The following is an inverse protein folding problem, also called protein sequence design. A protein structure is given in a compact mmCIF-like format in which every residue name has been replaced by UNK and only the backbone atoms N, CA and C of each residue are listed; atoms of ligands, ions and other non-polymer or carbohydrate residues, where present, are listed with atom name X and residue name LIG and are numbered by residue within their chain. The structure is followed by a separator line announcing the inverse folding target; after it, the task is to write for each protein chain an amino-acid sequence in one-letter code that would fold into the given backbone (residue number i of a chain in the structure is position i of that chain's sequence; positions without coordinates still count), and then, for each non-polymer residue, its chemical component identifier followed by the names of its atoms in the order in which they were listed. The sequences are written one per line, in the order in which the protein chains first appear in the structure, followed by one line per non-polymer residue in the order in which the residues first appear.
data_IF_092410482336
#
_entry.id   IF_092410482336
#
_cell.length_a   1.000
_cell.length_b   1.000
_cell.length_c   1.000
_cell.angle_alpha   90.00
_cell.angle_beta   90.00
_cell.angle_gamma   90.00
#
_symmetry.space_group_name_H-M   'P 1'
#
loop_
_entity.id
_entity.type
_entity.pdbx_description
1 polymer ?
#
# COMPACT_ATOMS: atom_id res chain seq x y z
N UNK A 1 19.23 30.94 9.12
CA UNK A 1 19.10 29.98 8.63
C UNK A 1 17.89 29.34 9.51
N UNK A 2 17.07 29.71 9.12
CA UNK A 2 15.89 29.14 10.11
C UNK A 2 15.28 27.51 9.86
N UNK A 3 15.47 27.22 11.08
CA UNK A 3 15.19 25.68 11.82
C UNK A 3 14.65 25.13 10.55
N UNK A 4 15.16 24.09 9.78
CA UNK A 4 14.84 23.20 8.59
C UNK A 4 13.84 22.37 9.70
N UNK A 5 12.22 22.74 9.35
CA UNK A 5 11.15 22.29 10.47
C UNK A 5 11.75 20.18 10.21
N UNK A 6 12.28 19.97 10.93
CA UNK A 6 13.20 18.53 11.28
C UNK A 6 12.06 17.60 11.11
N UNK A 7 11.00 17.83 11.64
CA UNK A 7 9.20 17.11 11.52
C UNK A 7 8.94 17.38 9.84
N UNK A 8 8.78 18.60 9.29
CA UNK A 8 8.48 17.92 8.04
C UNK A 8 9.91 17.23 7.16
N UNK A 9 11.13 17.28 7.11
CA UNK A 9 11.91 17.23 6.55
C UNK A 9 11.92 15.19 6.85
N UNK A 10 11.75 14.79 8.02
CA UNK A 10 12.27 13.29 8.95
C UNK A 10 10.62 12.99 8.05
N UNK A 11 9.35 13.22 8.40
CA UNK A 11 8.17 12.88 8.32
C UNK A 11 8.35 12.83 6.54
N UNK A 12 8.81 13.32 5.51
CA UNK A 12 8.83 13.18 4.04
C UNK A 12 9.92 11.99 3.82
N UNK A 13 11.13 11.93 4.30
CA UNK A 13 11.72 10.86 4.37
C UNK A 13 11.13 9.66 4.94
N UNK A 14 10.51 9.23 5.86
CA UNK A 14 9.77 8.06 5.99
C UNK A 14 8.47 8.18 5.34
N UNK A 15 8.23 9.23 5.13
CA UNK A 15 6.70 8.44 3.97
C UNK A 15 7.07 8.10 2.73
N UNK A 16 8.56 8.64 2.40
CA UNK A 16 8.76 8.27 0.85
C UNK A 16 9.24 6.79 1.24
N UNK A 17 10.23 6.33 2.23
CA UNK A 17 11.11 5.15 2.34
C UNK A 17 9.47 3.59 2.57
N UNK A 18 8.29 4.59 2.87
CA UNK A 18 7.63 3.55 3.56
C UNK A 18 6.76 3.26 2.80
N UNK A 19 6.33 4.44 1.89
CA UNK A 19 5.99 4.54 0.30
C UNK A 19 6.40 3.81 -0.86
N UNK A 20 8.06 3.53 -0.71
CA UNK A 20 8.58 2.65 -1.87
C UNK A 20 8.12 1.33 -1.39
N UNK A 21 8.14 1.11 0.21
CA UNK A 21 7.98 -0.55 0.48
C UNK A 21 6.99 -1.06 0.57
N UNK A 22 5.75 0.11 0.76
CA UNK A 22 4.72 -0.27 0.84
C UNK A 22 4.42 -0.45 -0.59
N UNK A 23 4.69 0.15 -1.82
CA UNK A 23 3.87 0.27 -3.15
C UNK A 23 4.94 -0.95 -3.74
N UNK A 24 6.27 -1.11 -3.28
CA UNK A 24 6.96 -1.74 -3.77
C UNK A 24 6.72 -3.64 -3.76
N UNK A 25 6.65 -3.48 -2.36
CA UNK A 25 5.60 -5.40 -2.10
C UNK A 25 4.76 -5.00 -2.85
N UNK A 26 3.66 -4.39 -3.13
CA UNK A 26 2.46 -4.65 -3.23
C UNK A 26 2.52 -4.83 -5.36
N UNK A 27 3.60 -4.23 -5.72
CA UNK A 27 3.97 -4.63 -7.10
C UNK A 27 4.59 -6.45 -6.98
N UNK A 28 5.45 -6.35 -5.62
CA UNK A 28 6.80 -7.54 -5.87
C UNK A 28 4.92 -8.82 -5.93
N UNK A 29 4.29 -9.11 -4.89
CA UNK A 29 3.26 -9.81 -4.76
C UNK A 29 2.40 -9.91 -6.27
N UNK A 30 1.94 -9.04 -7.38
CA UNK A 30 1.36 -8.80 -7.81
C UNK A 30 1.78 -9.14 -9.24
N UNK A 31 3.24 -8.94 -9.81
CA UNK A 31 4.23 -9.48 -10.42
C UNK A 31 5.23 -10.36 -10.80
N UNK A 32 5.91 -10.63 -9.44
CA UNK A 32 6.78 -11.31 -9.35
C UNK A 32 5.82 -12.44 -8.24
N UNK A 33 5.75 -12.48 -7.27
CA UNK A 33 5.52 -13.35 -6.50
C UNK A 33 4.19 -14.73 -7.18
N UNK A 34 3.20 -13.99 -7.46
CA UNK A 34 2.05 -14.80 -8.03
C UNK A 34 2.46 -16.13 -8.98
N UNK A 35 3.54 -15.35 -10.20
CA UNK A 35 4.09 -16.49 -10.86
C UNK A 35 5.12 -17.44 -10.29
N UNK A 36 5.50 -16.36 -9.79
CA UNK A 36 6.86 -17.61 -9.37
C UNK A 36 5.98 -18.54 -7.80
N UNK A 37 5.01 -18.36 -7.63
CA UNK A 37 4.20 -19.55 -6.84
C UNK A 37 3.61 -20.54 -7.50
N UNK A 38 3.19 -20.28 -8.82
CA UNK A 38 2.43 -21.07 -9.62
C UNK A 38 3.71 -21.96 -10.29
N UNK A 39 4.59 -21.63 -10.30
CA UNK A 39 5.35 -22.26 -10.86
C UNK A 39 6.48 -23.23 -10.01
N UNK A 40 6.88 -22.62 -8.65
CA UNK A 40 6.83 -23.60 -7.61
C UNK A 40 6.24 -24.40 -7.33
N UNK A 41 4.81 -24.35 -7.62
CA UNK A 41 3.45 -25.43 -7.03
C UNK A 41 3.79 -26.76 -7.77
N UNK A 42 3.76 -26.23 -8.83
CA UNK A 42 4.36 -27.22 -10.50
C UNK A 42 5.88 -28.25 -9.73
N UNK A 43 6.61 -27.89 -9.41
CA UNK A 43 7.93 -28.18 -8.93
C UNK A 43 8.36 -29.00 -7.62
N UNK A 44 7.00 -28.59 -6.69
CA UNK A 44 6.95 -29.03 -5.20
C UNK A 44 7.38 -28.36 -4.02
N UNK A 45 8.06 -27.15 -4.74
CA UNK A 45 9.07 -25.97 -3.94
C UNK A 45 8.20 -24.53 -3.15
N UNK A 46 6.65 -24.81 -3.51
CA UNK A 46 6.22 -23.43 -2.93
C UNK A 46 6.31 -23.43 -1.76
N UNK A 47 6.61 -24.23 -1.00
CA UNK A 47 6.96 -24.42 0.53
C UNK A 47 7.56 -23.46 0.95
N UNK A 48 9.10 -23.10 0.31
CA UNK A 48 9.94 -22.08 0.72
C UNK A 48 9.48 -20.74 0.37
N UNK A 49 8.55 -20.21 -0.67
CA UNK A 49 7.94 -18.95 -0.77
C UNK A 49 6.78 -19.12 0.66
N UNK A 50 5.97 -19.77 0.42
CA UNK A 50 4.71 -19.51 1.47
C UNK A 50 5.40 -19.50 2.96
N UNK A 51 6.26 -20.46 3.13
CA UNK A 51 6.59 -20.44 4.98
C UNK A 51 7.55 -19.62 5.37
N UNK A 52 8.94 -19.27 4.40
CA UNK A 52 10.00 -18.37 4.62
C UNK A 52 9.52 -16.36 4.36
N UNK A 53 9.28 -16.80 3.06
CA UNK A 53 9.03 -15.10 2.35
C UNK A 53 7.51 -14.22 2.45
N UNK A 54 6.85 -14.81 1.95
CA UNK A 54 5.39 -14.59 2.58
C UNK A 54 4.97 -13.85 3.36
N UNK A 55 5.34 -14.54 4.76
CA UNK A 55 4.79 -14.21 5.88
C UNK A 55 5.35 -13.01 6.16
N UNK A 56 6.70 -12.78 6.06
CA UNK A 56 7.76 -11.51 6.16
C UNK A 56 7.53 -10.38 5.19
N UNK A 57 6.98 -10.83 3.62
CA UNK A 57 6.51 -9.48 3.03
C UNK A 57 5.63 -9.00 3.38
N UNK A 58 4.46 -10.05 4.00
CA UNK A 58 3.45 -9.29 4.14
C UNK A 58 3.00 -8.52 5.34
N UNK A 59 4.12 -9.07 6.48
CA UNK A 59 4.49 -8.34 7.54
C UNK A 59 5.08 -6.70 7.55
N UNK A 60 5.95 -6.81 6.09
CA UNK A 60 6.28 -4.95 5.63
C UNK A 60 5.34 -4.30 5.03
N UNK A 61 4.37 -5.35 3.92
CA UNK A 61 3.63 -4.85 3.31
C UNK A 61 2.79 -4.08 4.33
N UNK A 62 2.12 -4.52 5.06
CA UNK A 62 1.09 -4.13 5.90
C UNK A 62 1.18 -2.54 7.04
N UNK A 63 2.43 -2.60 7.82
CA UNK A 63 3.21 -2.05 8.06
C UNK A 63 3.49 -0.67 7.51
N UNK A 64 4.21 -1.07 6.57
CA UNK A 64 4.84 0.08 5.85
C UNK A 64 3.43 0.77 5.02
N UNK A 65 2.59 -0.01 4.80
CA UNK A 65 1.26 1.27 4.66
C UNK A 65 0.75 2.09 5.70
N UNK A 66 0.63 1.25 6.55
CA UNK A 66 0.25 2.26 7.85
C UNK A 66 1.43 3.64 8.20
N UNK A 67 2.66 3.14 8.48
CA UNK A 67 3.81 4.41 8.38
C UNK A 67 3.17 5.24 7.15
N UNK A 68 3.23 5.19 5.37
CA UNK A 68 3.25 5.35 4.44
C UNK A 68 1.92 6.87 5.25
N UNK A 69 0.79 6.58 5.83
CA UNK A 69 0.17 7.27 5.41
C UNK A 69 -0.16 8.07 6.84
N UNK A 70 0.60 7.16 8.07
CA UNK A 70 0.40 8.58 9.25
C UNK A 70 2.06 9.58 8.87
N UNK A 71 2.88 9.44 8.05
CA UNK A 71 3.91 9.77 7.52
C UNK A 71 3.06 11.35 7.08
N UNK A 72 2.24 10.86 5.70
CA UNK A 72 1.75 11.29 4.87
C UNK A 72 0.62 12.38 5.67
N UNK A 73 -0.07 11.86 6.79
CA UNK A 73 -0.89 13.00 7.20
C UNK A 73 -0.12 14.05 8.50
N UNK A 74 0.71 13.39 8.50
CA UNK A 74 1.87 14.57 9.55
C UNK A 74 2.21 15.24 8.54
N UNK A 75 2.27 14.74 7.16
CA UNK A 75 2.83 16.34 6.37
C UNK A 75 1.81 17.13 5.93
N UNK A 76 1.19 16.65 5.77
CA UNK A 76 -0.46 17.36 5.36
C UNK A 76 -0.41 18.06 6.35
N UNK A 77 -0.27 18.18 7.94
CA UNK A 77 -0.29 18.88 9.13
C UNK A 77 -1.84 19.91 9.02
N UNK A 78 -1.88 21.10 8.95
CA UNK A 78 -2.83 22.08 8.86
C UNK A 78 -3.97 21.68 7.63
N UNK A 79 -3.27 21.46 6.93
CA UNK A 79 -3.73 21.15 5.37
C UNK A 79 -4.51 20.15 5.16
N UNK A 80 -4.36 19.18 6.53
CA UNK A 80 -4.76 17.24 6.25
C UNK A 80 -6.25 17.74 6.20
N UNK A 81 -7.45 18.22 6.53
CA UNK A 81 -8.77 18.89 6.59
C UNK A 81 -8.74 18.74 5.29
N UNK A 82 -8.07 19.74 4.67
CA UNK A 82 -8.79 20.33 3.05
C UNK A 82 -8.10 19.32 2.35
N UNK A 83 -7.15 18.63 2.29
CA UNK A 83 -6.77 17.57 1.24
C UNK A 83 -7.88 16.46 1.16
N UNK A 84 -8.47 15.94 2.49
CA UNK A 84 -10.07 14.41 2.72
C UNK A 84 -10.92 15.53 2.52
N UNK A 85 -11.37 17.23 2.06
CA UNK A 85 -12.00 17.76 1.93
C UNK A 85 -12.40 18.21 0.44
N UNK A 86 -11.24 18.15 -0.35
CA UNK A 86 -11.04 18.55 -1.37
C UNK A 86 -10.98 19.50 -1.79
N UNK A 87 -10.71 20.93 -0.87
CA UNK A 87 -10.86 22.25 -0.89
C UNK A 87 -9.61 22.99 -0.50
N UNK A 88 -9.55 23.90 -0.85
CA UNK A 88 -8.47 25.37 -0.48
C UNK A 88 -7.53 25.23 -1.57
N UNK A 89 -7.78 24.47 -2.91
CA UNK A 89 -6.39 23.92 -3.87
C UNK A 89 -5.71 22.46 -3.43
N UNK A 90 -6.35 21.69 -2.57
CA UNK A 90 -5.76 20.36 -2.16
C UNK A 90 -6.60 18.99 -2.86
N UNK A 91 -7.27 19.39 -4.05
CA UNK A 91 -7.56 18.78 -4.62
C UNK A 91 -7.29 17.37 -5.33
N UNK A 92 -6.00 17.59 -5.82
CA UNK A 92 -4.89 17.36 -6.35
C UNK A 92 -4.82 15.58 -5.68
N UNK A 93 -4.18 16.41 -4.41
CA UNK A 93 -3.26 16.15 -3.07
C UNK A 93 -4.04 14.93 -2.41
N UNK A 94 -5.33 15.85 -2.16
CA UNK A 94 -6.64 14.79 -1.39
C UNK A 94 -7.41 13.67 -2.22
N UNK A 95 -7.29 14.10 -4.09
CA UNK A 95 -7.50 12.62 -4.28
C UNK A 95 -6.68 11.40 -3.66
N UNK A 96 -5.57 11.90 -4.07
CA UNK A 96 -4.06 10.69 -4.14
C UNK A 96 -4.64 10.09 -2.45
N UNK A 97 -4.19 10.98 -1.50
CA UNK A 97 -4.80 10.89 -0.12
C UNK A 97 -6.33 9.62 0.14
N UNK A 98 -6.90 10.28 -0.25
CA UNK A 98 -8.05 9.03 -0.14
C UNK A 98 -8.08 7.75 -1.30
N UNK A 99 -7.69 7.63 -1.83
CA UNK A 99 -6.77 6.39 -2.92
C UNK A 99 -5.44 5.42 -2.24
N UNK A 100 -5.05 6.26 -1.29
CA UNK A 100 -4.21 5.78 -0.58
C UNK A 100 -5.39 5.07 0.78
N UNK A 101 -5.69 5.83 1.40
CA UNK A 101 -6.75 5.36 2.41
C UNK A 101 -7.67 4.25 2.06
N UNK A 102 -8.23 4.13 0.57
CA UNK A 102 -8.97 2.89 0.30
C UNK A 102 -7.20 1.81 0.50
N UNK A 103 -6.74 2.40 -0.21
CA UNK A 103 -5.89 0.77 -0.45
C UNK A 103 -5.22 0.46 0.82
N UNK A 104 -4.97 1.31 1.71
CA UNK A 104 -4.48 0.79 3.29
C UNK A 104 -5.79 0.54 4.17
N UNK A 105 -7.09 0.86 3.89
CA UNK A 105 -8.07 0.09 4.24
C UNK A 105 -7.96 -1.72 3.84
N UNK A 106 -8.05 -1.91 2.52
CA UNK A 106 -8.12 -2.99 1.86
C UNK A 106 -6.90 -4.31 2.20
N UNK A 107 -5.82 -3.17 2.71
CA UNK A 107 -4.25 -4.17 3.62
C UNK A 107 -4.82 -4.63 4.38
N UNK A 108 -5.89 -3.68 5.31
CA UNK A 108 -6.05 -4.25 7.22
C UNK A 108 -7.56 -5.25 6.53
N UNK A 109 -8.46 -4.54 6.21
CA UNK A 109 -9.85 -5.50 5.87
C UNK A 109 -10.24 -6.71 5.42
N UNK A 110 -9.79 -6.55 3.96
CA UNK A 110 -9.66 -7.50 3.37
C UNK A 110 -8.48 -8.41 3.03
N UNK A 111 -7.04 -7.58 2.91
CA UNK A 111 -5.56 -8.34 2.39
C UNK A 111 -5.57 -9.77 3.87
N UNK A 112 -4.62 -9.12 4.61
CA UNK A 112 -4.73 -9.14 6.20
C UNK A 112 -5.38 -10.68 6.49
N UNK A 113 -6.57 -10.54 6.63
CA UNK A 113 -7.87 -11.15 7.04
C UNK A 113 -7.85 -12.71 6.20
N UNK A 114 -8.21 -12.56 5.36
CA UNK A 114 -7.32 -13.40 4.36
C UNK A 114 -6.26 -14.15 3.82
N UNK A 115 -5.52 -13.42 3.99
CA UNK A 115 -3.91 -14.32 4.28
C UNK A 115 -3.44 -14.96 5.30
N UNK A 116 -3.92 -14.67 6.61
CA UNK A 116 -4.06 -15.50 7.67
C UNK A 116 -4.83 -16.77 7.74
N UNK A 117 -5.92 -16.61 6.88
CA UNK A 117 -6.84 -18.25 6.42
C UNK A 117 -6.18 -18.97 5.56
N UNK A 118 -5.06 -18.19 4.46
CA UNK A 118 -4.43 -18.81 3.30
C UNK A 118 -3.33 -19.77 3.66
N UNK A 119 -2.57 -18.62 4.79
CA UNK A 119 -1.23 -19.05 5.69
C UNK A 119 -1.30 -20.19 6.71
N UNK A 120 -2.68 -20.43 6.85
CA UNK A 120 -3.07 -21.82 7.92
C UNK A 120 -2.81 -20.94 9.38
N UNK A 121 -3.04 -19.49 9.74
CA UNK A 121 -2.76 -18.99 10.95
C UNK A 121 -4.21 -18.80 11.96
N UNK A 122 -5.32 -19.17 10.92
CA UNK A 122 -6.86 -19.26 11.54
C UNK A 122 -6.87 -20.31 11.03
N UNK A 123 -7.83 -21.15 11.67
CA UNK A 123 -8.25 -22.32 11.27
C UNK A 123 -9.76 -22.11 10.05
N UNK A 124 -9.21 -23.07 9.43
CA UNK A 124 -10.48 -22.49 8.08
C UNK A 124 -10.14 -23.56 7.11
N UNK A 125 -11.35 -24.31 6.77
CA UNK A 125 -11.69 -25.31 5.84
C UNK A 125 -11.11 -25.02 4.48
N UNK A 126 -11.19 -26.07 3.49
CA UNK A 126 -10.50 -26.03 2.29
C UNK A 126 -11.28 -25.05 1.18
N UNK A 127 -12.42 -25.06 1.47
CA UNK A 127 -13.41 -24.33 0.60
C UNK A 127 -13.54 -22.37 1.12
N UNK A 128 -13.52 -22.34 2.17
CA UNK A 128 -12.95 -20.97 3.06
C UNK A 128 -11.30 -20.60 2.36
N UNK A 129 -10.77 -21.17 2.47
CA UNK A 129 -9.05 -21.02 2.34
C UNK A 129 -8.98 -20.83 0.58
N UNK A 130 -10.12 -21.16 -0.19
CA UNK A 130 -10.16 -20.89 -1.60
C UNK A 130 -10.82 -19.45 -2.17
N UNK A 131 -11.88 -19.22 -1.23
CA UNK A 131 -12.44 -17.79 -1.24
C UNK A 131 -11.59 -16.77 -0.68
N UNK A 132 -10.88 -17.20 0.39
CA UNK A 132 -9.78 -16.27 1.04
C UNK A 132 -9.05 -16.05 0.04
N UNK A 133 -8.52 -16.70 -1.05
CA UNK A 133 -6.91 -16.53 -1.99
C UNK A 133 -7.78 -15.79 -2.79
N UNK A 134 -9.29 -15.83 -3.13
CA UNK A 134 -9.40 -15.31 -4.16
C UNK A 134 -10.06 -13.83 -3.91
N UNK A 135 -10.55 -13.64 -2.96
CA UNK A 135 -10.77 -12.09 -1.98
C UNK A 135 -9.39 -10.96 -1.86
N UNK A 136 -8.61 -11.95 -1.19
CA UNK A 136 -6.59 -11.58 -0.98
C UNK A 136 -6.36 -11.10 -2.40
N UNK A 137 -6.41 -11.83 -3.72
CA UNK A 137 -5.36 -11.58 -4.64
C UNK A 137 -6.54 -10.70 -6.01
N UNK A 138 -7.99 -10.61 -5.61
CA UNK A 138 -8.59 -9.53 -6.25
C UNK A 138 -8.68 -8.17 -5.25
N UNK A 139 -8.64 -8.02 -4.24
CA UNK A 139 -8.05 -6.91 -3.56
C UNK A 139 -6.66 -6.09 -3.35
N UNK A 140 -5.81 -7.11 -3.65
CA UNK A 140 -4.29 -6.92 -4.13
C UNK A 140 -4.00 -6.28 -5.68
N UNK A 141 -5.12 -6.80 -6.76
CA UNK A 141 -4.94 -6.32 -7.92
C UNK A 141 -5.72 -5.13 -7.93
N UNK A 142 -6.68 -4.49 -7.43
CA UNK A 142 -8.21 -3.11 -7.36
C UNK A 142 -6.65 -2.40 -6.28
N UNK A 143 -5.82 -2.62 -5.50
CA UNK A 143 -4.27 -1.86 -4.98
C UNK A 143 -3.20 -1.39 -6.43
N UNK A 144 -3.20 -2.32 -6.80
CA UNK A 144 -2.72 -1.93 -8.09
C UNK A 144 -2.89 -0.88 -8.75
N UNK A 145 -4.31 -0.79 -9.42
CA UNK A 145 -4.78 -0.34 -10.21
C UNK A 145 -5.13 0.93 -9.31
N UNK A 146 -5.14 1.03 -8.22
CA UNK A 146 -5.54 1.97 -7.67
C UNK A 146 -4.01 3.04 -7.66
N UNK A 147 -3.27 2.57 -7.06
CA UNK A 147 -1.48 2.82 -7.14
C UNK A 147 -0.91 3.80 -8.13
N UNK A 148 -1.58 3.47 -9.33
CA UNK A 148 -1.36 3.92 -10.15
C UNK A 148 -1.45 5.99 -10.63
N UNK A 149 -2.98 5.69 -10.08
CA UNK A 149 -3.40 7.55 -10.71
C UNK A 149 -3.26 8.21 -8.32
N UNK A 150 -3.18 7.43 -7.70
CA UNK A 150 -2.39 7.42 -6.61
C UNK A 150 -1.15 8.48 -6.61
N UNK A 151 -0.43 7.83 -7.27
CA UNK A 151 1.08 8.04 -7.20
C UNK A 151 1.17 9.50 -8.20
N UNK A 152 0.56 9.14 -9.49
CA UNK A 152 0.49 10.33 -10.06
C UNK A 152 -0.03 11.70 -9.40
N UNK A 153 -1.24 11.72 -8.62
CA UNK A 153 -1.63 13.14 -8.26
C UNK A 153 -0.86 13.33 -6.48
N UNK A 154 -0.15 12.31 -6.16
CA UNK A 154 0.82 12.92 -5.43
C UNK A 154 1.93 12.89 -5.73
N UNK A 155 2.39 12.64 -7.01
CA UNK A 155 3.79 13.26 -7.13
C UNK A 155 3.48 14.72 -8.22
N UNK A 156 2.28 14.86 -8.89
CA UNK A 156 2.07 15.94 -9.75
C UNK A 156 1.68 16.92 -8.77
N UNK A 157 1.77 16.83 -7.45
CA UNK A 157 1.28 18.23 -6.62
C UNK A 157 2.00 19.20 -6.52
N UNK A 158 1.66 20.36 -5.46
CA UNK A 158 2.34 21.38 -5.18
C UNK A 158 3.66 21.54 -5.86
N UNK A 159 4.51 20.63 -5.65
CA UNK A 159 5.80 20.46 -6.23
C UNK A 159 5.85 20.72 -7.67
N UNK A 160 5.07 20.27 -8.67
CA UNK A 160 5.08 20.57 -10.00
C UNK A 160 3.62 21.04 -10.82
N UNK A 161 3.16 21.84 -9.54
CA UNK A 161 1.97 23.10 -10.25
C UNK A 161 2.44 23.61 -11.54
N UNK A 162 3.42 24.20 -11.84
CA UNK A 162 4.11 25.11 -12.66
C UNK A 162 4.28 24.46 -13.75
N UNK A 163 3.98 23.06 -14.26
CA UNK A 163 4.12 22.09 -15.35
C UNK A 163 2.70 21.19 -15.42
N UNK A 164 2.12 21.18 -14.88
CA UNK A 164 0.82 20.10 -14.67
C UNK A 164 -0.90 20.92 -14.90
N UNK A 165 -0.45 22.53 -13.66
CA UNK A 165 -1.57 23.52 -13.76
C UNK A 165 -2.77 22.51 -12.81
N UNK A 166 -2.19 21.56 -11.62
CA UNK A 166 -3.22 20.92 -10.91
C UNK A 166 -2.71 21.66 -9.61
#
# INVERSE_FOLDING_TARGET
MENLDLVAALSRWIHFMAGVMWVGLLYYFNFVQVVALKNASADGTAAGISKHVAPRALLFFRWSAVVTWLAGAALLGPLFVDAFLLRNGMGPMGIGAWLGTIMLVNVWVLIWPNQKKVLGMTPASEAEKNRARRSAFLASRTNVMLSIPMLFFMAAGWSHRALFGL
#
